data_IF_319529939150
#
_entry.id   IF_319529939150
#
_cell.length_a   1.000
_cell.length_b   1.000
_cell.length_c   1.000
_cell.angle_alpha   90.00
_cell.angle_beta   90.00
_cell.angle_gamma   90.00
#
_symmetry.space_group_name_H-M   'P 1'
#
loop_
_entity.id
_entity.type
_entity.pdbx_description
1 polymer ?
#
# COMPACT_ATOMS: atom_id res chain seq x y z
N UNK A 1 20.79 -17.59 5.80
CA UNK A 1 20.20 -15.88 5.51
C UNK A 1 18.86 -15.72 4.99
N UNK A 2 17.96 -15.71 6.06
CA UNK A 2 16.66 -15.99 5.99
C UNK A 2 16.68 -13.75 5.29
N UNK A 3 15.84 -13.38 4.31
CA UNK A 3 15.74 -11.91 4.55
C UNK A 3 14.95 -11.91 2.71
N UNK A 4 15.93 -12.42 2.25
CA UNK A 4 16.13 -11.92 0.29
C UNK A 4 14.52 -12.04 -0.20
N UNK A 5 13.70 -13.21 0.04
CA UNK A 5 12.50 -13.91 -0.55
C UNK A 5 11.51 -12.99 0.23
N UNK A 6 11.14 -12.35 0.83
CA UNK A 6 10.85 -11.16 1.85
C UNK A 6 11.16 -9.94 0.70
N UNK A 7 12.38 -9.70 0.41
CA UNK A 7 12.63 -8.19 -0.30
C UNK A 7 12.22 -8.65 -1.94
N UNK A 8 12.28 -9.62 -2.07
CA UNK A 8 12.07 -9.83 -3.29
C UNK A 8 10.26 -9.87 -3.70
N UNK A 9 9.80 -10.22 -2.34
CA UNK A 9 8.27 -10.35 -2.57
C UNK A 9 8.03 -9.12 -2.30
N UNK A 10 8.45 -7.95 -1.36
CA UNK A 10 7.86 -6.43 -1.20
C UNK A 10 8.40 -5.83 -2.75
N UNK A 11 9.15 -6.36 -3.66
CA UNK A 11 9.61 -5.67 -4.91
C UNK A 11 8.93 -5.98 -5.49
N UNK A 12 8.16 -7.10 -5.95
CA UNK A 12 7.18 -7.55 -6.47
C UNK A 12 5.75 -7.53 -6.43
N UNK A 13 5.48 -6.15 -4.97
CA UNK A 13 4.36 -5.61 -4.86
C UNK A 13 4.41 -4.76 -5.40
N UNK A 14 5.42 -3.82 -4.87
CA UNK A 14 5.82 -2.65 -6.09
C UNK A 14 6.21 -2.38 -7.20
N UNK A 15 6.65 -3.65 -7.68
CA UNK A 15 6.44 -3.08 -9.01
C UNK A 15 4.65 -3.49 -9.93
N UNK A 16 3.91 -4.30 -9.14
CA UNK A 16 2.16 -4.56 -9.69
C UNK A 16 1.67 -3.13 -9.00
N UNK A 17 2.15 -2.27 -8.25
CA UNK A 17 1.65 -1.14 -7.74
C UNK A 17 1.66 -0.10 -9.18
N UNK A 18 3.30 -0.03 -9.10
CA UNK A 18 3.63 0.68 -10.68
C UNK A 18 2.99 0.37 -11.40
N UNK A 19 2.29 -0.81 -12.28
CA UNK A 19 1.74 -1.35 -13.33
C UNK A 19 0.26 -0.70 -12.96
N UNK A 20 -0.19 -0.59 -12.04
CA UNK A 20 -1.72 -0.40 -11.59
C UNK A 20 -1.81 1.20 -11.78
N UNK A 21 -1.02 1.81 -11.37
CA UNK A 21 -0.31 2.95 -11.64
C UNK A 21 -0.46 3.69 -13.24
N UNK A 22 0.24 3.20 -14.07
CA UNK A 22 0.81 2.99 -14.93
C UNK A 22 -0.92 3.10 -15.91
N UNK A 23 -1.32 1.63 -15.57
CA UNK A 23 -2.65 1.52 -16.26
C UNK A 23 -4.08 2.52 -15.60
N UNK A 24 -4.15 2.81 -14.32
CA UNK A 24 -5.25 4.34 -14.05
C UNK A 24 -4.60 5.33 -14.85
N UNK A 25 -3.98 5.60 -15.57
CA UNK A 25 -3.52 6.96 -16.28
C UNK A 25 -4.25 8.38 -15.51
N UNK A 26 -5.47 8.24 -15.71
CA UNK A 26 -6.33 10.30 -15.55
C UNK A 26 -6.55 10.08 -14.06
N UNK A 27 -6.55 8.65 -13.38
CA UNK A 27 -7.24 8.10 -11.90
C UNK A 27 -6.34 8.48 -11.09
N UNK A 28 -5.03 8.48 -11.66
CA UNK A 28 -3.50 8.73 -10.66
C UNK A 28 -3.67 7.83 -9.59
N UNK A 29 -3.64 8.22 -8.33
CA UNK A 29 -3.46 7.82 -7.27
C UNK A 29 -4.82 6.82 -6.49
N UNK A 30 -5.94 7.40 -6.69
CA UNK A 30 -7.48 7.23 -6.23
C UNK A 30 -8.07 6.16 -6.97
N UNK A 31 -7.61 5.61 -8.25
CA UNK A 31 -7.70 4.85 -8.90
C UNK A 31 -6.76 3.74 -8.08
N UNK A 32 -5.34 3.53 -8.47
CA UNK A 32 -4.41 3.27 -7.78
C UNK A 32 -5.10 2.22 -6.15
N UNK A 33 -5.68 3.17 -5.36
CA UNK A 33 -6.16 2.89 -4.06
C UNK A 33 -7.10 2.18 -4.22
N UNK A 34 -8.12 2.65 -4.87
CA UNK A 34 -9.52 1.48 -5.38
C UNK A 34 -9.28 0.17 -5.89
N UNK A 35 -8.02 0.15 -6.38
CA UNK A 35 -7.89 -1.33 -7.56
C UNK A 35 -7.09 -2.45 -6.15
N UNK A 36 -6.39 -2.05 -5.42
CA UNK A 36 -5.64 -2.44 -4.40
C UNK A 36 -6.36 -2.70 -3.17
N UNK A 37 -7.74 -1.78 -3.06
CA UNK A 37 -8.62 -2.45 -1.82
C UNK A 37 -9.40 -3.40 -2.39
N UNK A 38 -9.46 -3.61 -3.74
CA UNK A 38 -10.60 -4.56 -4.43
C UNK A 38 -9.85 -5.80 -4.63
N UNK A 39 -8.75 -5.83 -5.50
CA UNK A 39 -8.04 -6.81 -5.32
C UNK A 39 -6.86 -7.28 -5.08
N UNK A 40 -6.30 -6.48 -3.53
CA UNK A 40 -5.13 -6.90 -3.17
C UNK A 40 -5.53 -7.18 -1.37
N UNK A 41 -5.30 -7.98 -0.60
CA UNK A 41 -5.19 -8.52 0.44
C UNK A 41 -4.83 -7.46 1.54
N UNK A 42 -5.81 -7.52 2.57
CA UNK A 42 -5.22 -6.23 3.90
C UNK A 42 -4.07 -6.58 4.29
N UNK A 43 -3.07 -7.59 3.88
CA UNK A 43 -1.92 -7.71 4.68
C UNK A 43 -0.76 -7.48 3.48
N UNK A 44 -1.22 -7.51 2.18
CA UNK A 44 -0.02 -6.83 1.03
C UNK A 44 0.11 -5.29 0.83
N UNK A 45 -1.45 -4.96 1.28
CA UNK A 45 -1.31 -3.66 1.23
C UNK A 45 -0.17 -3.13 2.28
N UNK A 46 -0.47 -3.34 3.84
CA UNK A 46 0.10 -3.46 4.91
C UNK A 46 1.42 -3.62 4.49
N UNK A 47 1.94 -4.59 4.11
CA UNK A 47 3.53 -4.86 3.59
C UNK A 47 4.15 -3.84 2.35
N UNK A 48 3.36 -3.85 1.22
CA UNK A 48 3.72 -2.23 0.70
C UNK A 48 3.79 -1.33 1.40
N UNK A 49 2.69 -0.03 1.75
CA UNK A 49 2.63 0.39 2.93
C UNK A 49 4.28 0.46 3.50
N UNK A 50 4.53 -0.57 4.67
CA UNK A 50 5.73 -0.51 5.77
C UNK A 50 7.06 -0.60 5.15
N UNK A 51 6.86 -0.79 3.07
CA UNK A 51 8.82 -1.14 2.73
C UNK A 51 8.59 0.15 1.91
N UNK A 52 7.57 0.79 1.60
CA UNK A 52 7.70 2.31 0.53
C UNK A 52 7.76 3.48 1.84
N UNK A 53 7.07 3.43 3.13
CA UNK A 53 7.42 4.23 3.95
C UNK A 53 9.20 3.94 4.73
N UNK A 54 9.01 3.23 4.49
CA UNK A 54 10.82 2.33 5.24
C UNK A 54 11.78 2.81 4.80
N UNK A 55 11.70 3.09 3.15
CA UNK A 55 12.32 3.63 2.15
C UNK A 55 12.73 2.45 1.31
N UNK A 56 12.49 0.73 1.55
CA UNK A 56 13.55 -0.05 1.38
C UNK A 56 12.92 -0.10 -0.40
N UNK A 57 11.85 0.19 -0.56
CA UNK A 57 11.66 0.37 -2.40
C UNK A 57 11.11 1.59 -3.19
N UNK A 58 11.71 1.68 -4.20
CA UNK A 58 11.30 2.89 -5.10
C UNK A 58 10.23 2.93 -6.03
N UNK A 59 8.80 3.39 -5.29
CA UNK A 59 7.95 3.30 -5.89
C UNK A 59 7.98 4.71 -6.56
N UNK A 60 6.08 4.70 -7.88
CA UNK A 60 6.36 5.74 -8.88
C UNK A 60 5.65 6.75 -7.61
N UNK A 61 5.78 8.37 -7.97
CA UNK A 61 4.67 9.33 -7.27
C UNK A 61 3.64 9.40 -6.77
N UNK A 62 2.97 8.42 -7.93
CA UNK A 62 1.50 7.96 -8.38
C UNK A 62 1.25 7.22 -6.60
N UNK A 63 1.99 5.73 -6.71
CA UNK A 63 2.33 4.92 -5.98
C UNK A 63 2.34 5.56 -4.74
N UNK A 64 3.11 6.10 -4.48
CA UNK A 64 3.37 6.55 -2.99
C UNK A 64 2.33 7.92 -2.93
N UNK A 65 1.79 8.66 -3.33
CA UNK A 65 0.35 9.23 -3.16
C UNK A 65 -0.38 7.89 -2.45
N UNK A 66 -0.72 7.10 -3.90
CA UNK A 66 -1.46 5.84 -3.28
C UNK A 66 -1.58 5.13 -1.97
N UNK A 67 0.02 4.86 -1.35
CA UNK A 67 0.45 4.55 -0.07
C UNK A 67 0.04 4.99 0.59
N UNK A 68 0.05 6.44 0.78
CA UNK A 68 -0.12 7.55 1.75
C UNK A 68 -1.36 7.50 2.52
N UNK A 69 -2.76 7.88 1.08
CA UNK A 69 -3.87 7.35 1.30
C UNK A 69 -4.28 6.55 2.16
N UNK A 70 -3.76 4.99 1.64
CA UNK A 70 -3.97 4.00 2.10
C UNK A 70 -3.23 4.01 3.69
N UNK A 71 -1.84 4.15 4.21
CA UNK A 71 -1.59 4.55 4.96
C UNK A 71 -2.98 5.08 6.59
N UNK A 72 -3.35 6.28 5.86
CA UNK A 72 -4.24 7.15 6.56
C UNK A 72 -5.50 6.22 6.56
N UNK A 73 -5.96 5.60 5.95
CA UNK A 73 -7.21 5.10 5.66
C UNK A 73 -7.36 3.72 6.41
N UNK A 74 -6.12 2.65 6.77
CA UNK A 74 -5.90 1.68 7.94
C UNK A 74 -5.71 2.52 9.40
N UNK A 75 -5.27 3.22 9.34
CA UNK A 75 -5.03 4.23 10.75
C UNK A 75 -6.64 4.88 11.15
N UNK A 76 -7.36 5.45 10.46
CA UNK A 76 -8.94 5.65 10.07
C UNK A 76 -9.69 4.19 10.77
N UNK A 77 -9.41 3.04 10.11
CA UNK A 77 -10.45 2.05 10.39
C UNK A 77 -9.74 1.13 11.62
N UNK A 78 -8.15 1.40 12.06
CA UNK A 78 -7.83 1.04 13.61
C UNK A 78 -8.26 2.11 14.41
N UNK A 79 -8.69 3.37 14.31
CA UNK A 79 -8.90 4.32 15.40
C UNK A 79 -10.62 3.98 15.71
N UNK A 80 -10.94 2.92 15.22
CA UNK A 80 -12.49 2.37 15.74
C UNK A 80 -12.76 2.07 16.83
N UNK A 81 -12.00 1.82 17.88
CA UNK A 81 -12.34 1.68 19.27
C UNK A 81 -12.50 2.82 20.43
N UNK A 82 -13.53 3.60 20.33
CA UNK A 82 -13.45 4.16 21.83
C UNK A 82 -14.47 3.26 22.57
N UNK A 83 -14.32 1.90 23.08
CA UNK A 83 -15.20 1.44 23.79
C UNK A 83 -14.55 2.10 25.15
N UNK A 84 -14.66 2.68 25.71
CA UNK A 84 -14.91 2.86 27.06
C UNK A 84 -15.85 2.36 27.13
N UNK A 85 -16.17 1.78 27.81
CA UNK A 85 -17.47 1.33 29.05
C UNK A 85 -17.11 0.60 30.21
N UNK A 86 -17.85 1.02 31.14
CA UNK A 86 -17.68 0.97 32.61
C UNK A 86 -16.32 1.44 33.55
#
# INVERSE_FOLDING_TARGET
>A
MPDSDVDAYLAGLARMANQIAENCGEQGAAGVVEHMQRFWDPQMRSDLIAAVEGGALHASDTVRAAVGQMAKALKSAGAGEPAGDT
#
